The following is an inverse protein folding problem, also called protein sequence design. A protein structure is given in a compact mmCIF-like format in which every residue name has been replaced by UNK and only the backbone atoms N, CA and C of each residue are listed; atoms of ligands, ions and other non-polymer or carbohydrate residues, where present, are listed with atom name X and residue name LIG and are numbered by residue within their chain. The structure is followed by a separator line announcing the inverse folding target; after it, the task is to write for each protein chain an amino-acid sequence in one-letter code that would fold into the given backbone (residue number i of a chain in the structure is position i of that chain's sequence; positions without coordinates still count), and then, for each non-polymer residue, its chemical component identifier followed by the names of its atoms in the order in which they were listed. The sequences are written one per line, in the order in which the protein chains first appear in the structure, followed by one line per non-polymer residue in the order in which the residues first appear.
data_IF_028308334082
#
_entry.id   IF_028308334082
#
_cell.length_a   1.000
_cell.length_b   1.000
_cell.length_c   1.000
_cell.angle_alpha   90.00
_cell.angle_beta   90.00
_cell.angle_gamma   90.00
#
_symmetry.space_group_name_H-M   'P 1'
#
loop_
_entity.id
_entity.type
_entity.pdbx_description
1 polymer ?
#
# COMPACT_ATOMS: atom_id res chain seq x y z
N UNK A 1 -0.65 -9.95 -10.73
CA UNK A 1 0.48 -10.49 -11.54
C UNK A 1 1.29 -11.69 -10.42
N UNK A 2 1.82 -12.53 -10.63
CA UNK A 2 2.72 -13.36 -9.34
C UNK A 2 3.98 -12.94 -9.13
N UNK A 3 4.01 -12.29 -7.72
CA UNK A 3 5.27 -11.71 -7.07
C UNK A 3 5.54 -9.86 -7.09
N UNK A 4 3.81 -9.64 -7.14
CA UNK A 4 3.68 -8.21 -7.20
C UNK A 4 3.61 -7.80 -5.59
N UNK A 5 4.06 -7.23 -4.91
CA UNK A 5 3.91 -6.56 -3.64
C UNK A 5 2.97 -5.41 -3.77
N UNK A 6 1.92 -5.32 -2.97
CA UNK A 6 0.91 -4.67 -2.82
C UNK A 6 -0.51 -4.96 -2.68
N UNK A 7 -1.29 -3.79 -1.76
CA UNK A 7 -2.47 -4.46 -1.12
C UNK A 7 -3.81 -3.15 -2.04
N UNK A 8 -5.42 -3.69 -1.78
CA UNK A 8 -5.84 -2.90 -2.10
C UNK A 8 -6.06 -1.94 -1.06
N UNK A 9 -6.57 -0.75 -0.87
CA UNK A 9 -6.90 -0.02 0.10
C UNK A 9 -8.36 -0.79 0.81
N UNK A 10 -8.00 -1.24 0.95
CA UNK A 10 -9.47 -2.11 2.13
C UNK A 10 -9.21 -2.49 3.50
N UNK A 11 -9.91 -2.82 3.83
CA UNK A 11 -10.34 -3.96 5.25
C UNK A 11 -10.26 -5.50 5.10
N UNK A 12 -9.22 -6.02 5.75
CA UNK A 12 -9.35 -7.50 5.87
C UNK A 12 -8.52 -7.81 4.37
N UNK A 13 -7.63 -7.36 3.61
CA UNK A 13 -6.55 -7.43 2.09
C UNK A 13 -5.52 -8.51 2.95
N UNK A 14 -4.69 -7.67 4.08
CA UNK A 14 -3.34 -8.61 4.46
C UNK A 14 -3.44 -9.77 4.70
N UNK A 15 -4.57 -10.28 5.64
CA UNK A 15 -4.71 -11.63 5.74
C UNK A 15 -5.60 -12.62 5.71
N UNK A 16 -6.71 -11.92 5.15
CA UNK A 16 -8.13 -12.30 4.26
C UNK A 16 -8.26 -12.92 3.27
N UNK A 17 -9.40 -13.57 2.94
CA UNK A 17 -9.63 -13.85 0.99
C UNK A 17 -9.30 -12.61 0.61
N UNK A 18 -9.15 -13.39 -1.01
CA UNK A 18 -8.61 -12.01 -1.92
C UNK A 18 -9.96 -10.59 -1.81
N UNK A 19 -9.30 -9.84 -2.37
CA UNK A 19 -9.72 -8.43 -2.18
C UNK A 19 -11.34 -8.41 -3.10
N UNK A 20 -11.64 -9.37 -3.99
CA UNK A 20 -12.97 -9.64 -4.54
C UNK A 20 -14.02 -10.22 -4.08
N UNK A 21 -13.08 -11.43 -2.99
CA UNK A 21 -14.32 -11.84 -1.69
C UNK A 21 -14.54 -11.52 -0.70
N UNK A 22 -14.53 -10.65 -0.33
CA UNK A 22 -14.61 -9.45 0.86
C UNK A 22 -15.31 -9.22 0.51
N UNK A 23 -17.06 -9.80 2.01
CA UNK A 23 -18.17 -9.12 1.20
C UNK A 23 -18.19 -7.57 1.52
N UNK A 24 -17.72 -7.19 3.11
CA UNK A 24 -18.28 -5.78 3.22
C UNK A 24 -16.46 -5.15 3.35
N UNK A 25 -16.18 -4.40 2.14
CA UNK A 25 -15.41 -3.33 1.87
C UNK A 25 -15.51 -2.61 2.96
N UNK A 26 -14.26 -2.08 3.30
CA UNK A 26 -14.09 -0.93 4.57
C UNK A 26 -12.66 -0.46 3.93
N UNK A 27 -12.75 0.87 4.08
CA UNK A 27 -11.48 1.36 3.81
C UNK A 27 -10.76 1.68 4.91
N UNK A 28 -9.67 1.25 4.69
CA UNK A 28 -8.63 1.39 5.74
C UNK A 28 -6.98 1.11 5.16
N UNK A 29 -6.77 3.01 5.55
CA UNK A 29 -5.47 3.56 5.18
C UNK A 29 -4.67 2.83 6.15
N UNK A 30 -4.43 2.05 6.93
CA UNK A 30 -3.33 1.70 8.31
C UNK A 30 -3.35 0.26 7.82
N UNK A 31 -4.09 -0.20 7.38
CA UNK A 31 -3.43 -1.96 6.80
C UNK A 31 -3.08 -1.67 5.79
N UNK A 32 -3.02 -0.82 4.66
CA UNK A 32 -2.57 -1.38 3.84
C UNK A 32 -1.20 -0.45 3.81
N UNK A 33 -0.92 0.33 4.86
CA UNK A 33 0.51 0.73 5.38
C UNK A 33 1.06 0.08 6.69
N UNK A 34 0.95 -0.83 7.24
CA UNK A 34 1.14 -2.36 7.86
C UNK A 34 1.56 -2.83 6.89
N UNK A 35 1.06 -3.52 5.64
CA UNK A 35 1.36 -4.58 4.74
C UNK A 35 2.71 -3.46 3.91
N UNK A 36 2.77 -2.61 3.91
CA UNK A 36 3.95 -1.82 3.38
C UNK A 36 5.34 -1.80 3.70
N UNK A 37 5.08 -1.72 5.17
CA UNK A 37 5.98 -1.56 6.20
C UNK A 37 6.26 -2.78 6.38
N UNK A 38 5.50 -4.25 6.38
CA UNK A 38 6.05 -5.21 6.61
C UNK A 38 6.53 -5.98 5.44
N UNK A 39 6.25 -5.65 4.30
CA UNK A 39 7.28 -6.00 3.23
C UNK A 39 8.40 -5.54 2.97
N UNK A 40 8.49 -3.89 3.07
CA UNK A 40 9.75 -3.04 2.65
C UNK A 40 10.80 -3.63 3.95
N UNK A 41 10.66 -3.48 4.96
CA UNK A 41 11.15 -4.09 6.06
C UNK A 41 12.07 -5.45 6.38
N UNK A 42 10.79 -6.15 5.95
CA UNK A 42 11.61 -7.95 5.93
C UNK A 42 11.84 -7.82 4.16
N UNK A 43 12.05 -7.55 3.17
CA UNK A 43 12.81 -7.63 2.58
C UNK A 43 14.18 -6.59 2.56
N UNK A 44 14.38 -5.84 3.52
CA UNK A 44 15.78 -5.18 4.00
C UNK A 44 16.25 -5.82 5.14
N UNK A 45 15.60 -6.71 5.96
CA UNK A 45 16.10 -7.41 6.56
C UNK A 45 16.53 -8.89 5.91
N UNK A 46 16.00 -9.14 4.69
CA UNK A 46 16.92 -10.64 4.05
C UNK A 46 18.03 -10.12 3.28
N UNK A 47 18.13 -8.72 3.51
CA UNK A 47 19.50 -8.16 1.88
C UNK A 47 18.78 -8.39 0.70
N UNK A 48 17.29 -8.25 0.39
CA UNK A 48 16.74 -7.77 -1.16
C UNK A 48 16.90 -6.62 -0.86
N UNK A 49 17.88 -6.03 -2.37
CA UNK A 49 17.76 -4.55 -2.94
C UNK A 49 17.31 -4.25 -4.33
N UNK A 50 15.97 -5.10 -4.43
CA UNK A 50 15.04 -4.89 -4.94
C UNK A 50 13.50 -5.21 -4.70
N UNK A 51 12.31 -4.66 -4.80
CA UNK A 51 11.31 -5.42 -4.84
C UNK A 51 10.56 -5.18 -6.09
N UNK A 52 9.75 -6.35 -6.45
CA UNK A 52 8.81 -5.86 -7.73
C UNK A 52 7.53 -5.62 -6.31
N UNK A 53 7.18 -3.69 -7.16
CA UNK A 53 5.68 -3.27 -6.70
C UNK A 53 4.91 -3.70 -7.85
N UNK A 54 3.69 -4.03 -7.31
CA UNK A 54 2.55 -3.86 -8.58
C UNK A 54 2.54 -2.57 -8.54
N UNK A 55 1.86 -1.92 -9.58
CA UNK A 55 1.57 -1.39 -10.71
C UNK A 55 0.87 -0.45 -10.30
N UNK A 56 1.04 0.49 -8.89
CA UNK A 56 0.59 1.55 -8.29
C UNK A 56 0.69 2.69 -8.80
N UNK A 57 -0.82 3.42 -8.68
CA UNK A 57 -0.40 4.85 -9.17
C UNK A 57 0.20 5.51 -8.07
N UNK A 58 1.16 6.50 -7.71
CA UNK A 58 1.28 7.55 -7.11
C UNK A 58 0.20 8.76 -7.80
N UNK A 59 -0.28 8.90 -6.98
CA UNK A 59 -1.68 9.99 -7.63
C UNK A 59 -2.24 10.89 -6.45
N UNK A 60 -2.80 11.55 -6.71
CA UNK A 60 -3.68 12.66 -5.43
C UNK A 60 -5.25 12.84 -6.21
N UNK A 61 -5.50 11.94 -6.78
CA UNK A 61 -7.34 11.92 -7.53
C UNK A 61 -7.86 11.40 -6.22
N UNK A 62 -8.31 12.80 -5.73
CA UNK A 62 -9.61 13.08 -4.83
C UNK A 62 -10.85 12.34 -5.19
N UNK A 63 -11.06 11.35 -6.09
CA UNK A 63 -11.98 10.13 -6.27
C UNK A 63 -11.60 8.92 -5.52
N UNK A 64 -10.47 8.75 -4.94
CA UNK A 64 -9.69 6.99 -4.99
C UNK A 64 -10.12 6.69 -2.92
N UNK A 65 -10.08 7.88 -2.78
CA UNK A 65 -10.08 7.89 -1.37
C UNK A 65 -11.48 6.53 -1.01
N UNK A 66 -11.82 5.96 -1.54
CA UNK A 66 -12.54 4.47 -1.16
C UNK A 66 -12.47 3.48 -1.12
N UNK A 67 -12.96 1.95 -0.65
CA UNK A 67 -12.42 0.89 -0.48
C UNK A 67 -12.28 0.18 -1.86
N UNK A 68 -11.09 -0.44 -1.82
CA UNK A 68 -10.29 -0.75 -3.14
C UNK A 68 -10.14 0.08 -3.96
N UNK A 69 -9.28 1.44 -3.51
CA UNK A 69 -8.07 2.16 -4.24
C UNK A 69 -6.75 1.91 -4.37
N UNK A 70 -6.72 1.60 -5.89
CA UNK A 70 -5.37 1.38 -6.32
C UNK A 70 -4.19 1.90 -6.51
N UNK A 71 -4.22 2.93 -5.51
CA UNK A 71 -2.89 4.79 -5.63
C UNK A 71 -2.60 4.60 -4.11
N UNK A 72 -1.64 5.00 -4.31
CA UNK A 72 -0.92 5.97 -2.76
C UNK A 72 -0.61 6.79 -2.94
N UNK A 73 -1.21 8.11 -2.34
CA UNK A 73 -1.60 9.39 -2.07
C UNK A 73 -0.62 9.76 -0.91
N UNK A 74 -0.21 10.52 -2.55
CA UNK A 74 1.25 11.25 -1.89
C UNK A 74 1.42 13.05 -1.56
N UNK A 75 0.33 13.15 -1.06
CA UNK A 75 -0.22 14.36 -0.31
C UNK A 75 0.01 16.04 -1.33
N UNK A 76 -0.70 15.99 -2.56
CA UNK A 76 -0.18 17.23 -3.32
C UNK A 76 -1.31 18.28 -2.54
N UNK A 77 -3.18 17.58 -2.80
CA UNK A 77 -3.99 18.45 -2.32
C UNK A 77 -4.84 17.66 -1.08
N UNK A 78 -4.25 16.81 -0.35
CA UNK A 78 -4.94 16.79 0.91
C UNK A 78 -3.50 15.86 1.44
N UNK A 79 -3.21 15.59 2.64
CA UNK A 79 -2.85 14.92 3.55
C UNK A 79 -1.98 13.92 3.17
N UNK A 80 -0.64 13.65 3.39
CA UNK A 80 0.07 12.34 2.76
C UNK A 80 -0.16 11.29 3.75
N UNK A 81 -0.76 9.64 2.49
CA UNK A 81 -1.38 8.57 3.24
C UNK A 81 -0.02 8.01 4.05
N UNK A 82 -0.64 7.15 5.50
CA UNK A 82 0.44 6.31 5.77
C UNK A 82 1.54 5.76 5.32
N UNK A 83 0.80 5.06 3.94
CA UNK A 83 1.56 4.06 3.64
C UNK A 83 2.72 5.03 2.74
N UNK A 84 2.63 6.38 1.90
CA UNK A 84 3.19 7.21 1.20
C UNK A 84 4.43 7.69 2.45
N UNK A 85 3.81 7.72 4.27
CA UNK A 85 4.98 8.43 4.33
C UNK A 85 6.38 6.94 5.04
N UNK A 86 5.44 6.13 4.82
CA UNK A 86 6.22 5.14 5.27
C UNK A 86 7.01 4.52 4.12
N UNK A 87 6.65 4.16 3.01
CA UNK A 87 7.55 4.45 1.49
C UNK A 87 8.84 5.06 1.25
N UNK A 88 8.58 6.42 1.98
CA UNK A 88 9.43 7.26 2.04
C UNK A 88 10.48 7.51 2.86
N UNK A 89 10.34 7.24 4.17
CA UNK A 89 10.99 6.81 5.17
C UNK A 89 12.17 5.50 5.41
N UNK A 90 11.20 4.49 4.37
CA UNK A 90 12.27 3.51 4.41
C UNK A 90 13.34 3.61 2.98
N UNK A 91 12.73 4.40 1.58
CA UNK A 91 13.67 4.25 0.62
C UNK A 91 13.97 5.29 0.89
N UNK A 92 13.40 6.37 1.14
CA UNK A 92 14.26 8.15 1.52
C UNK A 92 15.44 8.42 2.69
N UNK A 93 15.54 7.30 3.19
CA UNK A 93 16.43 7.13 4.23
C UNK A 93 18.25 6.81 3.92
N UNK A 94 18.58 7.79 2.77
CA UNK A 94 19.69 7.63 2.17
C UNK A 94 20.71 8.92 2.20
#
# INVERSE_FOLDING_TARGET
MFGEIGGYNADGVGLGPSYWEIPNKRFDHQEVADIWYAYLKGSRGLGINSINVWTIGLGDLWANDFAGGFFVNIGLRQPESPAYRIIKAIIGAH
#
